data_IF_362756456723
#
_entry.id   IF_362756456723
#
_cell.length_a   1.000
_cell.length_b   1.000
_cell.length_c   1.000
_cell.angle_alpha   90.00
_cell.angle_beta   90.00
_cell.angle_gamma   90.00
#
_symmetry.space_group_name_H-M   'P 1'
#
loop_
_entity.id
_entity.type
_entity.pdbx_description
1 polymer ?
#
# COMPACT_ATOMS: atom_id res chain seq x y z
N UNK A 1 -36.70 23.27 -1.10
CA UNK A 1 -35.79 22.54 -0.41
C UNK A 1 -35.08 22.66 -0.67
N UNK A 2 -33.54 22.59 0.25
CA UNK A 2 -31.81 22.26 0.15
C UNK A 2 -32.34 20.89 0.40
N UNK A 3 -31.08 20.29 -0.59
CA UNK A 3 -30.99 18.80 -0.22
C UNK A 3 -29.85 18.41 1.03
N UNK A 4 -30.63 17.75 1.54
CA UNK A 4 -29.15 16.89 2.82
C UNK A 4 -28.59 15.92 2.55
N UNK A 5 -27.96 15.64 2.86
CA UNK A 5 -26.80 14.88 3.05
C UNK A 5 -25.72 14.75 4.68
N UNK A 6 -26.16 13.46 4.79
CA UNK A 6 -25.82 12.96 6.24
C UNK A 6 -23.99 12.26 5.86
N UNK A 7 -23.11 12.53 6.29
CA UNK A 7 -21.78 11.47 6.32
C UNK A 7 -21.39 10.93 7.57
N UNK A 8 -21.29 9.70 7.73
CA UNK A 8 -21.49 8.92 9.29
C UNK A 8 -19.86 8.78 9.01
N UNK A 9 -19.07 9.09 10.35
CA UNK A 9 -17.33 9.35 10.19
C UNK A 9 -16.84 10.16 9.54
N UNK A 10 -16.28 10.69 10.61
CA UNK A 10 -14.83 12.12 10.53
C UNK A 10 -13.54 11.85 10.38
N UNK A 11 -13.42 10.73 9.47
CA UNK A 11 -12.13 9.99 9.03
C UNK A 11 -12.18 10.99 7.74
N UNK A 12 -10.50 10.70 7.18
CA UNK A 12 -10.08 11.38 5.71
C UNK A 12 -11.42 10.86 4.52
N UNK A 13 -11.64 9.70 4.60
CA UNK A 13 -13.10 9.40 3.56
C UNK A 13 -14.25 10.49 3.89
N UNK A 14 -14.40 10.78 4.98
CA UNK A 14 -15.71 11.43 5.42
C UNK A 14 -15.68 12.68 4.96
N UNK A 15 -14.36 12.95 5.46
CA UNK A 15 -14.31 14.65 5.28
C UNK A 15 -13.91 14.94 4.11
N UNK A 16 -13.12 14.18 2.92
CA UNK A 16 -12.86 14.21 1.87
C UNK A 16 -14.26 14.51 0.63
N UNK A 17 -15.10 13.55 1.56
CA UNK A 17 -16.46 13.48 0.85
C UNK A 17 -17.10 15.07 1.45
N UNK A 18 -16.91 15.32 2.17
CA UNK A 18 -18.02 16.72 2.65
C UNK A 18 -17.08 17.39 2.01
N UNK A 19 -16.14 17.67 2.17
CA UNK A 19 -15.15 19.14 0.93
C UNK A 19 -15.70 18.90 -0.23
N UNK A 20 -15.40 17.62 -0.65
CA UNK A 20 -15.91 17.37 -2.67
C UNK A 20 -17.76 17.98 -2.75
N UNK A 21 -18.51 17.42 -1.76
CA UNK A 21 -19.66 18.30 -1.33
C UNK A 21 -19.86 19.50 -1.95
N UNK A 22 -19.17 20.32 -0.82
CA UNK A 22 -19.26 21.36 -0.31
C UNK A 22 -18.81 22.37 -1.55
N UNK A 23 -17.96 21.61 -2.03
CA UNK A 23 -17.37 22.28 -3.31
C UNK A 23 -17.89 22.40 -4.37
N UNK A 24 -18.47 21.18 -5.31
CA UNK A 24 -19.10 20.91 -5.65
C UNK A 24 -20.74 21.44 -6.24
N UNK A 25 -21.24 21.71 -4.65
CA UNK A 25 -22.68 22.21 -4.82
C UNK A 25 -22.74 22.91 -3.66
N UNK A 26 -22.31 23.90 -3.31
CA UNK A 26 -22.68 24.79 -2.14
C UNK A 26 -24.16 24.84 -1.77
N UNK A 27 -25.01 24.54 -2.40
CA UNK A 27 -26.98 24.40 -2.04
C UNK A 27 -27.23 23.47 -1.28
N UNK A 28 -26.26 22.59 -1.07
CA UNK A 28 -26.35 21.12 -0.13
C UNK A 28 -26.12 21.55 1.11
N UNK A 29 -27.07 21.05 1.97
CA UNK A 29 -26.97 21.09 3.28
C UNK A 29 -26.18 19.73 4.03
N UNK A 30 -24.98 19.80 4.21
CA UNK A 30 -24.13 18.40 4.64
C UNK A 30 -23.71 18.35 5.91
N UNK A 31 -24.21 17.29 6.51
CA UNK A 31 -24.09 17.04 8.05
C UNK A 31 -23.07 15.66 8.21
N UNK A 32 -21.75 16.16 9.22
CA UNK A 32 -20.65 15.36 9.12
C UNK A 32 -21.17 14.51 10.75
N UNK A 33 -21.25 13.50 11.50
CA UNK A 33 -21.31 13.14 12.41
C UNK A 33 -20.18 11.90 12.45
N UNK A 34 -19.37 12.64 13.57
CA UNK A 34 -18.11 11.75 13.96
C UNK A 34 -18.69 10.93 15.61
N UNK A 35 -18.38 9.85 15.86
CA UNK A 35 -18.79 9.04 16.92
C UNK A 35 -17.93 9.50 18.36
N UNK A 36 -16.34 9.57 17.93
CA UNK A 36 -15.28 10.20 18.79
C UNK A 36 -15.12 11.66 18.64
N UNK A 37 -13.95 12.37 19.61
CA UNK A 37 -14.33 13.44 19.91
C UNK A 37 -13.58 14.23 19.33
N UNK A 38 -12.87 13.74 18.27
CA UNK A 38 -12.55 14.51 17.19
C UNK A 38 -12.36 14.05 15.71
N UNK A 39 -12.02 15.01 15.12
CA UNK A 39 -12.03 14.62 13.33
C UNK A 39 -10.70 13.25 13.10
N UNK A 40 -10.82 13.15 11.61
CA UNK A 40 -9.05 12.55 11.33
C UNK A 40 -9.29 10.73 11.46
N UNK A 41 -10.26 10.24 12.04
CA UNK A 41 -10.07 9.27 12.46
C UNK A 41 -8.95 8.74 13.26
N UNK A 42 -8.19 7.54 11.81
CA UNK A 42 -7.00 6.82 12.35
C UNK A 42 -5.99 8.08 11.97
N UNK A 43 -5.94 9.08 11.22
CA UNK A 43 -4.78 9.89 10.86
C UNK A 43 -5.14 11.05 12.29
N UNK A 44 -3.62 11.32 13.09
CA UNK A 44 -3.57 11.34 14.36
C UNK A 44 -2.12 12.13 14.08
N UNK A 45 -1.57 12.92 14.98
CA UNK A 45 -0.16 13.97 15.20
C UNK A 45 -0.23 14.19 16.38
N UNK A 46 1.01 13.73 17.07
CA UNK A 46 1.02 13.67 18.61
C UNK A 46 2.40 14.50 18.52
N UNK A 47 2.30 15.80 19.30
CA UNK A 47 3.61 16.14 19.84
C UNK A 47 3.82 16.16 21.33
N UNK A 48 5.25 15.37 21.70
CA UNK A 48 5.81 15.14 23.32
C UNK A 48 6.90 14.65 22.84
N UNK A 49 7.59 15.56 24.36
CA UNK A 49 8.50 15.63 24.49
C UNK A 49 9.91 15.62 23.09
N UNK A 50 9.39 16.88 22.68
CA UNK A 50 10.22 17.16 21.22
C UNK A 50 9.94 15.90 20.35
N UNK A 51 9.08 15.23 20.40
CA UNK A 51 9.11 14.12 19.16
C UNK A 51 7.61 15.03 18.27
N UNK A 52 7.31 14.97 17.06
CA UNK A 52 6.18 14.71 16.43
C UNK A 52 5.95 13.33 15.87
N UNK A 53 4.93 12.26 16.48
CA UNK A 53 4.89 11.23 16.28
C UNK A 53 3.04 10.80 15.69
N UNK A 54 3.51 10.23 14.51
CA UNK A 54 2.40 9.40 14.10
C UNK A 54 1.53 8.39 14.44
N UNK A 55 0.17 8.59 15.08
CA UNK A 55 -0.43 7.62 15.59
C UNK A 55 -0.63 6.20 14.53
N UNK A 56 -1.41 6.51 13.39
CA UNK A 56 -1.58 5.62 12.31
C UNK A 56 -0.26 5.79 10.50
N UNK A 57 -1.41 6.57 10.51
CA UNK A 57 -0.95 6.95 8.57
C UNK A 57 0.50 7.94 8.68
N UNK A 58 1.83 7.41 7.95
CA UNK A 58 3.14 8.60 8.24
C UNK A 58 3.42 9.18 7.28
N UNK A 59 2.72 8.27 6.39
CA UNK A 59 2.77 9.11 4.95
C UNK A 59 2.00 9.01 4.12
N UNK A 60 1.57 8.78 2.78
CA UNK A 60 1.15 8.84 1.44
C UNK A 60 2.04 9.06 0.22
N UNK A 61 1.35 7.89 -0.77
CA UNK A 61 2.20 7.82 -2.30
C UNK A 61 1.72 9.01 -2.79
N UNK A 62 2.25 9.77 -3.54
CA UNK A 62 2.50 11.04 -4.55
C UNK A 62 1.65 10.24 -5.94
N UNK A 63 2.22 9.27 -5.99
CA UNK A 63 1.74 8.66 -7.28
C UNK A 63 0.18 8.67 -7.52
N UNK A 64 -0.69 8.13 -6.58
CA UNK A 64 -2.04 8.74 -6.34
C UNK A 64 -2.34 10.38 -6.51
N UNK A 65 -2.96 10.79 -7.74
CA UNK A 65 -3.04 12.03 -7.58
C UNK A 65 -4.06 12.55 -6.93
N UNK A 66 -5.11 11.78 -6.17
CA UNK A 66 -6.33 12.61 -5.43
C UNK A 66 -5.76 13.13 -4.20
N UNK A 67 -4.12 12.60 -3.50
CA UNK A 67 -4.01 12.84 -2.29
C UNK A 67 -3.40 14.61 -2.46
N UNK A 68 -2.30 14.61 -3.60
CA UNK A 68 -1.69 15.89 -3.93
C UNK A 68 -2.98 16.98 -4.50
N UNK A 69 -3.75 16.41 -5.09
CA UNK A 69 -4.80 17.86 -5.10
C UNK A 69 -6.02 17.90 -4.19
N UNK A 70 -6.02 16.98 -3.33
CA UNK A 70 -6.48 17.57 -2.10
C UNK A 70 -5.43 18.63 -1.13
N UNK A 71 -4.41 18.30 -1.81
CA UNK A 71 -3.50 19.20 -0.91
C UNK A 71 -3.44 20.63 -1.07
N UNK A 72 -3.79 20.38 -2.69
CA UNK A 72 -3.82 21.92 -3.37
C UNK A 72 -4.56 22.77 -3.41
N UNK A 73 -5.94 22.26 -3.05
CA UNK A 73 -7.29 22.58 -2.87
C UNK A 73 -7.27 23.04 -1.16
N UNK A 74 -6.79 22.67 -0.30
CA UNK A 74 -6.33 23.33 0.57
C UNK A 74 -5.50 24.11 1.18
N UNK A 75 -4.77 24.41 -0.22
CA UNK A 75 -3.43 25.57 0.16
C UNK A 75 -2.79 24.89 1.19
N UNK A 76 -2.55 23.62 1.20
CA UNK A 76 -1.40 22.78 1.77
C UNK A 76 -0.66 22.43 0.83
N UNK A 77 -0.58 22.67 -0.52
CA UNK A 77 0.82 22.06 -1.40
C UNK A 77 2.07 22.23 -1.10
N UNK A 78 2.50 23.78 -0.32
CA UNK A 78 3.86 24.47 0.18
C UNK A 78 4.21 23.59 1.61
N UNK A 79 3.29 23.03 2.29
CA UNK A 79 3.45 22.35 3.21
C UNK A 79 3.89 20.61 3.04
N UNK A 80 4.13 20.51 1.79
CA UNK A 80 4.10 19.20 1.25
C UNK A 80 5.96 18.59 1.86
N UNK A 81 6.06 17.60 2.61
CA UNK A 81 7.76 17.65 3.21
C UNK A 81 8.19 16.04 1.95
N UNK A 82 8.62 16.26 1.58
CA UNK A 82 9.42 14.45 0.68
C UNK A 82 10.10 13.76 1.48
N UNK A 83 10.15 12.59 1.68
CA UNK A 83 10.94 11.32 2.05
C UNK A 83 12.65 12.05 1.90
N UNK A 84 12.86 11.97 3.09
CA UNK A 84 14.58 11.94 3.12
C UNK A 84 15.27 11.10 1.72
N UNK A 85 16.22 11.40 0.71
CA UNK A 85 16.76 10.50 -0.21
C UNK A 85 18.00 9.60 0.28
N UNK A 86 18.50 10.28 1.53
CA UNK A 86 19.89 9.54 2.13
C UNK A 86 18.67 8.41 3.34
N UNK A 87 19.12 7.38 2.53
CA UNK A 87 18.76 6.17 3.86
C UNK A 87 17.40 5.35 2.74
N UNK A 88 17.07 5.97 1.76
CA UNK A 88 16.33 5.54 1.17
C UNK A 88 16.20 3.62 0.58
N UNK A 89 15.36 3.06 1.33
CA UNK A 89 15.54 1.55 1.64
C UNK A 89 14.43 1.18 2.29
N UNK A 90 14.04 -0.72 2.59
CA UNK A 90 13.94 -1.06 3.25
C UNK A 90 14.63 -2.73 2.98
N UNK A 91 14.81 -3.18 4.56
CA UNK A 91 15.38 -4.03 4.91
C UNK A 91 14.52 -5.36 5.35
N UNK A 92 14.84 -6.54 4.81
CA UNK A 92 14.11 -7.54 5.60
C UNK A 92 15.05 -8.47 7.07
N UNK A 93 14.71 -8.77 8.06
CA UNK A 93 15.31 -9.61 8.67
C UNK A 93 15.34 -11.26 8.29
N UNK A 94 16.76 -11.92 7.52
CA UNK A 94 16.58 -12.84 7.66
C UNK A 94 17.40 -13.99 7.85
N UNK A 95 17.52 -14.93 8.72
CA UNK A 95 19.07 -15.69 8.92
C UNK A 95 19.39 -14.60 10.24
N UNK A 96 18.29 -13.84 11.07
CA UNK A 96 19.19 -13.07 11.68
C UNK A 96 20.49 -11.81 11.40
N UNK A 97 20.13 -11.58 10.09
CA UNK A 97 20.55 -10.35 9.83
C UNK A 97 19.61 -9.82 9.07
N UNK A 98 19.92 -8.17 8.83
CA UNK A 98 18.99 -7.21 7.67
C UNK A 98 19.67 -7.52 6.69
N UNK A 99 19.29 -7.50 5.80
CA UNK A 99 19.63 -7.55 4.34
C UNK A 99 18.32 -6.80 3.24
N UNK A 100 19.07 -6.01 2.50
CA UNK A 100 18.32 -5.50 2.15
C UNK A 100 17.93 -5.24 0.67
N UNK A 101 16.19 -4.87 0.75
CA UNK A 101 15.53 -5.39 -0.42
C UNK A 101 15.84 -5.14 -1.86
N UNK A 102 16.59 -5.97 -2.79
CA UNK A 102 16.73 -5.54 -3.83
C UNK A 102 16.16 -4.54 -4.56
N UNK A 103 17.00 -3.43 -5.39
CA UNK A 103 16.23 -2.15 -5.98
C UNK A 103 15.63 -2.75 -6.78
N UNK A 104 14.03 -1.89 -7.20
CA UNK A 104 13.12 -2.33 -8.13
C UNK A 104 11.97 -3.25 -8.00
N UNK A 105 12.59 -4.10 -6.72
CA UNK A 105 11.26 -4.91 -6.18
C UNK A 105 9.90 -4.22 -5.79
N UNK A 106 9.20 -4.35 -6.73
CA UNK A 106 8.12 -3.34 -6.24
C UNK A 106 6.85 -4.91 -5.59
N UNK A 107 6.94 -4.78 -4.53
CA UNK A 107 5.38 -5.51 -3.47
C UNK A 107 5.85 -7.04 -3.45
N UNK A 108 5.87 -7.66 -4.99
CA UNK A 108 5.68 -9.04 -5.94
C UNK A 108 6.66 -9.06 -6.71
N UNK A 109 7.02 -7.85 -7.59
CA UNK A 109 7.68 -8.42 -8.89
C UNK A 109 8.66 -7.86 -8.91
N UNK A 110 9.69 -8.11 -9.34
CA UNK A 110 11.51 -7.05 -9.56
C UNK A 110 10.76 -6.48 -10.99
N UNK A 111 11.08 -4.81 -10.98
CA UNK A 111 11.08 -4.11 -11.76
C UNK A 111 12.95 -4.32 -12.80
N UNK A 112 13.65 -5.07 -12.42
CA UNK A 112 14.90 -5.45 -12.49
C UNK A 112 15.62 -6.99 -12.61
N UNK A 113 15.75 -7.84 -12.88
CA UNK A 113 16.32 -8.95 -12.55
C UNK A 113 17.47 -9.07 -11.85
N UNK A 114 18.32 -7.97 -12.48
CA UNK A 114 20.19 -8.38 -11.72
C UNK A 114 19.85 -8.22 -10.15
N UNK A 115 19.37 -7.51 -9.74
CA UNK A 115 19.12 -7.06 -8.14
C UNK A 115 18.79 -8.44 -7.72
N UNK A 116 18.06 -9.12 -8.42
CA UNK A 116 17.30 -10.10 -7.62
C UNK A 116 18.45 -11.64 -7.47
N UNK A 117 19.32 -11.57 -8.56
CA UNK A 117 19.99 -12.28 -9.12
C UNK A 117 21.20 -11.97 -8.21
N UNK A 118 21.48 -11.07 -6.93
CA UNK A 118 22.82 -10.43 -6.20
C UNK A 118 22.01 -10.73 -4.87
N UNK A 119 20.68 -10.79 -4.48
CA UNK A 119 20.54 -10.62 -2.71
C UNK A 119 20.82 -12.33 -2.28
N UNK A 120 21.31 -11.56 -0.90
CA UNK A 120 21.18 -13.22 0.08
C UNK A 120 20.19 -13.60 0.61
N UNK A 121 18.66 -13.06 0.59
CA UNK A 121 17.92 -13.34 0.74
C UNK A 121 16.97 -14.24 0.60
N UNK A 122 17.24 -14.56 -1.20
CA UNK A 122 17.15 -16.08 -1.70
C UNK A 122 18.20 -16.80 -1.62
N UNK A 123 18.12 -18.17 -1.79
CA UNK A 123 19.01 -19.31 -1.59
C UNK A 123 19.37 -19.19 -3.24
N UNK A 124 20.38 -20.04 -4.18
CA UNK A 124 20.28 -20.02 -5.44
C UNK A 124 19.03 -20.99 -5.78
N UNK A 125 18.77 -21.70 -5.32
CA UNK A 125 17.30 -22.26 -5.65
C UNK A 125 16.05 -21.76 -5.33
N UNK A 126 15.71 -21.01 -4.51
CA UNK A 126 15.17 -19.90 -4.52
C UNK A 126 14.56 -18.94 -5.48
N UNK A 127 16.24 -18.36 -6.09
CA UNK A 127 16.24 -17.40 -7.10
C UNK A 127 15.53 -18.60 -8.50
N UNK A 128 16.39 -19.43 -8.61
CA UNK A 128 16.15 -20.22 -9.99
C UNK A 128 14.83 -20.47 -9.89
N UNK A 129 13.54 -21.15 -8.76
CA UNK A 129 12.47 -21.37 -8.86
C UNK A 129 11.79 -19.98 -9.10
N UNK A 130 12.28 -18.57 -8.69
CA UNK A 130 11.48 -17.63 -9.06
C UNK A 130 11.64 -16.99 -10.60
N UNK A 131 12.82 -17.48 -10.82
CA UNK A 131 13.14 -17.31 -12.45
C UNK A 131 12.51 -17.95 -13.19
N UNK A 132 12.45 -19.29 -12.92
CA UNK A 132 11.15 -20.07 -13.85
C UNK A 132 9.71 -20.11 -13.70
N UNK A 133 9.19 -18.57 -13.10
CA UNK A 133 7.87 -17.76 -12.88
C UNK A 133 7.69 -17.42 -14.70
N UNK A 134 8.80 -17.44 -15.65
CA UNK A 134 8.36 -16.95 -17.05
C UNK A 134 7.59 -18.55 -17.61
N UNK A 135 7.99 -19.78 -17.35
CA UNK A 135 7.22 -20.82 -17.63
C UNK A 135 6.16 -21.00 -17.20
N UNK A 136 5.58 -20.71 -16.05
CA UNK A 136 4.41 -20.86 -15.11
C UNK A 136 2.88 -21.04 -15.87
N UNK A 137 2.19 -21.73 -16.57
CA UNK A 137 0.46 -21.23 -17.37
C UNK A 137 0.31 -20.26 -16.66
N UNK A 138 -0.48 -19.78 -17.41
CA UNK A 138 -1.55 -18.70 -16.80
C UNK A 138 -2.98 -19.51 -15.96
N UNK A 139 -3.04 -19.04 -14.87
CA UNK A 139 -4.26 -19.81 -14.28
C UNK A 139 -5.44 -19.52 -15.31
N UNK A 140 -6.22 -20.65 -15.87
CA UNK A 140 -8.21 -20.98 -16.34
C UNK A 140 -8.47 -20.65 -15.16
N UNK A 141 -9.60 -19.44 -15.94
CA UNK A 141 -10.49 -18.82 -14.84
C UNK A 141 -10.69 -17.91 -14.36
N UNK A 142 -11.99 -17.26 -13.49
CA UNK A 142 -12.18 -16.30 -13.04
C UNK A 142 -12.14 -16.49 -11.57
N UNK A 143 -11.80 -16.98 -11.10
CA UNK A 143 -12.35 -17.22 -9.53
C UNK A 143 -10.87 -16.62 -8.88
N UNK A 144 -11.45 -15.99 -7.59
CA UNK A 144 -10.12 -15.25 -7.20
C UNK A 144 -9.36 -15.89 -6.24
N UNK A 145 -8.40 -15.83 -6.15
CA UNK A 145 -7.15 -16.51 -5.44
C UNK A 145 -6.38 -15.24 -4.23
N UNK A 146 -5.91 -16.17 -3.30
CA UNK A 146 -5.43 -15.82 -1.83
C UNK A 146 -4.24 -15.25 -2.30
N UNK A 147 -3.78 -14.10 -2.03
CA UNK A 147 -2.62 -14.08 -2.03
C UNK A 147 -1.62 -14.71 -2.26
N UNK A 148 -1.37 -15.66 -1.23
CA UNK A 148 -0.18 -16.78 -0.94
C UNK A 148 -0.48 -18.10 -1.86
N UNK A 149 -1.27 -17.92 -2.24
CA UNK A 149 -1.35 -19.45 -3.33
C UNK A 149 -0.84 -18.74 -4.93
N UNK A 150 -1.32 -17.43 -5.01
CA UNK A 150 -1.09 -17.10 -6.25
C UNK A 150 0.79 -16.75 -5.98
N UNK A 151 1.59 -15.74 -5.41
CA UNK A 151 2.71 -16.14 -5.13
C UNK A 151 3.89 -17.16 -4.87
N UNK A 152 3.27 -18.17 -4.50
CA UNK A 152 3.86 -19.78 -4.27
C UNK A 152 3.87 -20.09 -5.22
N UNK A 153 2.62 -19.89 -6.12
CA UNK A 153 2.46 -20.48 -7.89
C UNK A 153 3.70 -20.47 -8.95
N UNK A 154 3.42 -18.83 -8.61
CA UNK A 154 4.11 -17.94 -9.60
C UNK A 154 5.59 -18.24 -9.29
N UNK A 155 5.86 -17.65 -8.48
CA UNK A 155 7.27 -17.37 -8.07
C UNK A 155 8.22 -18.42 -7.01
N UNK A 156 7.70 -18.87 -6.03
CA UNK A 156 7.45 -20.21 -5.37
C UNK A 156 7.63 -19.54 -3.85
N UNK A 157 7.70 -20.49 -2.94
CA UNK A 157 7.48 -20.12 -1.34
C UNK A 157 8.77 -19.88 -0.75
N UNK A 158 9.79 -19.94 -1.22
CA UNK A 158 10.73 -18.79 -0.33
C UNK A 158 10.91 -17.46 -0.92
N UNK A 159 10.73 -17.46 -2.02
CA UNK A 159 9.98 -15.51 -2.11
C UNK A 159 9.08 -15.04 -1.59
N UNK A 160 7.71 -16.10 -1.48
CA UNK A 160 6.59 -15.49 -0.51
C UNK A 160 7.00 -15.13 1.24
N UNK A 161 7.75 -16.65 1.17
CA UNK A 161 7.98 -16.51 3.24
C UNK A 161 9.00 -15.48 3.45
N UNK A 162 10.36 -15.01 2.38
CA UNK A 162 10.87 -14.65 2.58
C UNK A 162 11.39 -12.97 2.54
N UNK A 163 10.33 -12.14 1.26
CA UNK A 163 10.36 -11.09 1.05
C UNK A 163 8.60 -10.81 0.25
N UNK A 164 7.89 -11.28 0.06
CA UNK A 164 6.58 -10.80 -0.17
C UNK A 164 5.49 -10.93 1.12
N UNK A 165 5.76 -11.99 2.00
CA UNK A 165 5.06 -11.99 3.33
C UNK A 165 5.26 -10.84 4.01
N UNK A 166 6.42 -10.42 4.44
CA UNK A 166 6.90 -9.40 5.44
C UNK A 166 6.57 -7.93 5.18
N UNK A 167 6.53 -7.44 3.07
CA UNK A 167 6.27 -6.31 2.75
C UNK A 167 4.42 -6.44 2.83
N UNK A 168 3.53 -7.47 2.41
CA UNK A 168 2.61 -7.12 2.45
C UNK A 168 1.74 -6.94 3.81
N UNK A 169 2.63 -8.12 5.12
CA UNK A 169 2.20 -7.99 6.42
C UNK A 169 2.17 -6.49 6.56
N UNK A 170 3.27 -5.48 6.56
CA UNK A 170 3.54 -4.44 6.81
C UNK A 170 2.42 -3.39 6.22
N UNK A 171 1.95 -3.61 5.00
CA UNK A 171 1.13 -3.11 4.36
C UNK A 171 -0.37 -3.27 4.61
N UNK A 172 -0.69 -4.32 4.56
CA UNK A 172 -2.35 -4.94 4.64
C UNK A 172 -2.65 -5.13 6.47
N UNK A 173 -1.74 -5.83 6.86
CA UNK A 173 -1.52 -6.27 8.53
C UNK A 173 -2.71 -7.52 8.13
N UNK A 174 -2.56 -8.20 7.22
CA UNK A 174 -3.61 -9.06 6.94
C UNK A 174 -3.17 -10.81 6.78
N UNK A 175 -3.66 -11.28 6.87
CA UNK A 175 -3.17 -13.01 6.24
C UNK A 175 -3.36 -12.96 4.90
N UNK A 176 -2.28 -13.42 4.82
CA UNK A 176 -1.65 -13.59 2.84
C UNK A 176 -2.84 -14.74 2.36
N UNK A 177 -2.73 -15.73 3.17
CA UNK A 177 -3.77 -17.06 3.09
C UNK A 177 -5.22 -16.56 2.91
N UNK A 178 -5.85 -15.38 3.46
CA UNK A 178 -6.97 -14.71 2.76
C UNK A 178 -7.39 -13.59 2.26
N UNK A 179 -6.34 -12.74 2.04
CA UNK A 179 -6.09 -11.78 1.27
C UNK A 179 -5.96 -12.08 -0.44
N UNK A 180 -7.35 -11.25 -0.75
CA UNK A 180 -7.53 -11.67 -2.55
C UNK A 180 -6.30 -10.58 -2.98
N UNK A 181 -5.46 -11.54 -4.25
CA UNK A 181 -4.59 -11.13 -4.91
C UNK A 181 -6.02 -9.94 -6.11
N UNK A 182 -6.76 -9.81 -6.28
CA UNK A 182 -7.90 -9.18 -6.71
C UNK A 182 -8.03 -7.63 -6.63
N UNK A 183 -8.64 -8.06 -5.50
CA UNK A 183 -8.89 -6.91 -4.71
C UNK A 183 -7.68 -5.87 -4.05
N UNK A 184 -6.21 -6.40 -4.11
CA UNK A 184 -5.78 -5.57 -3.17
C UNK A 184 -4.24 -5.27 -4.24
N UNK A 185 -4.31 -6.10 -5.41
CA UNK A 185 -2.67 -6.37 -6.37
C UNK A 185 -3.21 -6.79 -8.09
N UNK A 186 -4.64 -5.47 -8.30
CA UNK A 186 -5.09 -6.23 -9.71
C UNK A 186 -3.85 -5.99 -10.85
N UNK A 187 -3.10 -5.28 -10.76
CA UNK A 187 -1.96 -4.92 -12.06
C UNK A 187 -1.16 -6.23 -12.20
N UNK A 188 -0.94 -7.32 -11.04
CA UNK A 188 -0.27 -8.90 -10.95
C UNK A 188 -0.99 -9.37 -11.41
N UNK A 189 -2.37 -9.72 -11.49
CA UNK A 189 -3.60 -10.05 -12.08
C UNK A 189 -3.34 -9.71 -13.72
N UNK A 190 -3.18 -8.53 -14.46
CA UNK A 190 -3.41 -7.82 -15.46
C UNK A 190 -1.96 -8.56 -16.31
N UNK A 191 -0.89 -8.34 -15.73
CA UNK A 191 0.46 -8.78 -16.11
C UNK A 191 0.42 -10.22 -16.46
N UNK A 192 -0.22 -10.81 -15.36
CA UNK A 192 -0.82 -12.64 -15.60
C UNK A 192 -1.60 -12.84 -17.12
N UNK A 193 -2.17 -12.12 -17.59
CA UNK A 193 -3.47 -11.84 -18.15
C UNK A 193 -2.45 -11.48 -19.87
N UNK A 194 -1.51 -10.76 -19.73
CA UNK A 194 -0.94 -10.32 -21.01
C UNK A 194 0.19 -11.35 -21.34
#
# INVERSE_FOLDING_TARGET
MRRRVAIIGGGISGLAAAHQLVQSDPSLDVHLYEAGPRLGGVIQTVRKDGFLIEGAADNFITSIPSGIKLCEDLGLADDLIKTNPNGRGADVLTQGKLEPIPSGFMVMAPSRIWPILSTRILSPWGKLRSGLELFIPKRKGADDESLKSFVCRRFGKELFDRLVQPLVGGIYTADPNRLSVAATMPRFLQMERE
#
